data_IF_674365488327
#
_entry.id   IF_674365488327
#
_cell.length_a   1.000
_cell.length_b   1.000
_cell.length_c   1.000
_cell.angle_alpha   90.00
_cell.angle_beta   90.00
_cell.angle_gamma   90.00
#
_symmetry.space_group_name_H-M   'P 1'
#
loop_
_entity.id
_entity.type
_entity.pdbx_description
1 polymer ?
#
# COMPACT_ATOMS: atom_id res chain seq x y z
N UNK A 1 26.60 -46.67 18.93
CA UNK A 1 25.71 -45.35 20.10
C UNK A 1 25.95 -44.10 19.76
N UNK A 2 25.54 -43.76 18.21
CA UNK A 2 25.48 -42.12 18.76
C UNK A 2 24.71 -41.78 17.68
N UNK A 3 23.75 -40.48 18.60
CA UNK A 3 23.26 -39.26 17.45
C UNK A 3 21.83 -39.69 16.55
N UNK A 4 20.67 -39.92 16.71
CA UNK A 4 19.59 -39.57 16.06
C UNK A 4 18.83 -38.44 17.04
N UNK A 5 18.91 -37.17 16.36
CA UNK A 5 18.42 -35.75 16.58
C UNK A 5 18.49 -34.66 16.09
N UNK A 6 17.47 -35.40 14.71
CA UNK A 6 17.10 -34.10 13.32
C UNK A 6 15.72 -34.89 13.35
N UNK A 7 14.35 -34.36 13.62
CA UNK A 7 12.96 -33.78 12.87
C UNK A 7 11.76 -33.49 14.08
N UNK A 8 11.99 -32.37 14.12
CA UNK A 8 10.99 -31.60 15.09
C UNK A 8 10.58 -30.30 13.73
N UNK A 9 9.89 -30.69 12.41
CA UNK A 9 9.37 -29.65 12.00
C UNK A 9 7.89 -29.78 11.55
N UNK A 10 7.19 -28.93 11.55
CA UNK A 10 5.74 -29.33 11.14
C UNK A 10 5.19 -29.00 12.29
N UNK A 11 4.17 -28.09 12.97
CA UNK A 11 3.06 -27.50 13.27
C UNK A 11 3.23 -26.24 13.57
N UNK A 12 2.99 -25.25 12.36
CA UNK A 12 2.61 -23.79 12.92
C UNK A 12 1.73 -23.75 11.34
N UNK A 13 0.38 -24.15 11.64
CA UNK A 13 -0.64 -23.56 10.89
C UNK A 13 -1.50 -23.47 11.26
N UNK A 14 -1.81 -22.21 11.25
CA UNK A 14 -3.53 -21.54 11.58
C UNK A 14 -4.03 -20.90 13.08
N UNK A 15 -2.82 -20.24 14.04
CA UNK A 15 -3.41 -19.36 14.81
C UNK A 15 -3.87 -18.27 13.75
N UNK A 16 -5.25 -18.18 13.75
CA UNK A 16 -6.41 -17.31 13.80
C UNK A 16 -6.08 -15.87 14.67
N UNK A 17 -5.51 -14.99 14.79
CA UNK A 17 -5.12 -14.29 15.59
C UNK A 17 -6.38 -13.12 15.50
N UNK A 18 -7.35 -13.59 16.38
CA UNK A 18 -8.51 -12.29 16.62
C UNK A 18 -7.88 -11.51 17.89
N UNK A 19 -7.39 -10.47 16.93
CA UNK A 19 -6.52 -9.55 17.47
C UNK A 19 -7.99 -8.64 18.50
N UNK A 20 -7.30 -8.43 19.53
CA UNK A 20 -7.81 -7.75 20.85
C UNK A 20 -8.20 -6.06 20.20
N UNK A 21 -8.92 -5.61 20.79
CA UNK A 21 -8.88 -3.94 20.41
C UNK A 21 -7.37 -3.15 21.10
N UNK A 22 -6.92 -3.65 22.10
CA UNK A 22 -5.68 -3.35 22.69
C UNK A 22 -4.76 -3.44 21.31
N UNK A 23 -4.41 -5.10 21.00
CA UNK A 23 -3.65 -5.07 19.92
C UNK A 23 -3.79 -4.53 18.57
N UNK A 24 -4.70 -4.24 18.24
CA UNK A 24 -5.01 -2.99 17.27
C UNK A 24 -4.43 -1.44 17.23
N UNK A 25 -4.41 -1.27 19.05
CA UNK A 25 -4.27 -0.02 18.99
C UNK A 25 -2.27 0.04 18.72
N UNK A 26 -2.01 -1.12 19.29
CA UNK A 26 -0.22 -0.75 19.57
C UNK A 26 0.31 -1.16 17.78
N UNK A 27 -0.27 -2.42 17.33
CA UNK A 27 -0.38 -2.32 15.88
C UNK A 27 -0.16 -1.48 14.87
N UNK A 28 -1.42 -0.16 15.45
CA UNK A 28 -1.26 1.01 14.28
C UNK A 28 -0.78 2.12 14.85
N UNK A 29 -0.18 2.19 16.19
CA UNK A 29 0.43 3.60 16.81
C UNK A 29 1.75 4.04 15.72
N UNK A 30 2.51 3.44 15.74
CA UNK A 30 3.53 3.95 15.22
C UNK A 30 3.85 4.55 13.67
N UNK A 31 2.34 4.40 12.76
CA UNK A 31 1.78 4.77 11.49
C UNK A 31 0.88 5.76 12.20
N UNK A 32 -0.22 6.10 13.19
CA UNK A 32 -1.15 7.32 13.29
C UNK A 32 -0.05 8.52 13.06
N UNK A 33 -1.14 9.71 12.42
CA UNK A 33 -1.47 10.77 11.94
C UNK A 33 -0.53 11.80 13.26
N UNK A 34 0.49 12.42 12.96
CA UNK A 34 1.08 12.94 14.62
C UNK A 34 0.41 13.96 13.99
N UNK A 35 0.14 14.52 15.43
CA UNK A 35 -0.81 15.73 15.62
C UNK A 35 -0.04 17.01 15.08
N UNK A 36 1.01 17.53 15.08
CA UNK A 36 1.91 18.56 14.23
C UNK A 36 1.53 18.59 12.91
N UNK A 37 0.98 17.25 12.02
CA UNK A 37 1.12 16.91 10.36
C UNK A 37 0.44 18.08 9.69
N UNK A 38 1.11 18.57 8.64
CA UNK A 38 0.38 19.91 8.15
C UNK A 38 -1.21 19.72 7.91
N UNK A 39 -1.86 18.85 7.72
CA UNK A 39 -3.45 18.79 7.64
C UNK A 39 -4.12 18.41 8.75
N UNK A 40 -3.42 18.02 9.57
CA UNK A 40 -4.45 16.94 10.55
C UNK A 40 -5.38 17.98 11.10
N UNK A 41 -5.16 19.10 11.61
CA UNK A 41 -6.57 20.06 12.14
C UNK A 41 -7.30 20.46 11.09
N UNK A 42 -7.24 20.51 9.36
CA UNK A 42 -7.90 20.27 8.79
C UNK A 42 -8.90 19.42 8.58
N UNK A 43 -8.43 18.03 8.43
CA UNK A 43 -8.94 16.53 8.41
C UNK A 43 -9.78 16.62 9.42
N UNK A 44 -9.37 17.13 10.90
CA UNK A 44 -10.04 17.00 11.82
C UNK A 44 -11.26 17.75 11.67
N UNK A 45 -11.30 19.07 11.45
CA UNK A 45 -12.44 19.80 11.51
C UNK A 45 -13.53 19.39 10.22
N UNK A 46 -13.08 18.79 8.95
CA UNK A 46 -13.68 18.35 7.96
C UNK A 46 -14.45 17.16 8.06
N UNK A 47 -14.19 16.17 9.08
CA UNK A 47 -14.47 14.81 9.29
C UNK A 47 -15.88 15.34 10.28
N UNK A 48 -15.18 16.33 11.32
CA UNK A 48 -16.39 16.65 12.67
C UNK A 48 -17.61 16.45 11.90
N UNK A 49 -17.61 18.16 10.42
CA UNK A 49 -18.64 18.18 9.70
C UNK A 49 -19.88 17.16 9.69
N UNK A 50 -19.34 15.84 8.79
CA UNK A 50 -20.66 15.32 8.89
C UNK A 50 -19.40 13.53 8.43
N UNK A 51 -20.65 12.62 8.27
CA UNK A 51 -20.01 10.97 8.10
C UNK A 51 -19.67 11.06 6.87
N UNK A 52 -18.57 11.45 5.84
CA UNK A 52 -18.31 11.28 4.76
C UNK A 52 -17.75 10.41 4.48
N UNK A 53 -17.35 9.39 5.20
CA UNK A 53 -16.97 8.16 5.10
C UNK A 53 -18.64 6.93 5.27
N UNK A 54 -20.00 7.42 5.29
CA UNK A 54 -20.94 6.08 5.60
C UNK A 54 -21.06 5.53 4.20
N UNK A 55 -21.08 6.19 3.06
CA UNK A 55 -21.53 5.51 2.23
C UNK A 55 -21.00 6.10 0.62
N UNK A 56 -20.80 5.78 -0.60
CA UNK A 56 -20.36 6.66 -1.64
C UNK A 56 -20.96 7.95 -2.17
N UNK A 57 -22.33 7.82 -2.20
CA UNK A 57 -22.65 9.18 -2.08
C UNK A 57 -22.66 10.27 -0.96
N UNK A 58 -22.33 9.98 0.16
CA UNK A 58 -22.16 10.59 1.31
C UNK A 58 -20.61 11.51 0.86
N UNK A 59 -19.76 10.26 0.79
CA UNK A 59 -18.28 10.80 0.15
C UNK A 59 -18.26 11.47 -1.09
N UNK A 60 -18.74 11.46 -2.24
CA UNK A 60 -18.84 12.77 -3.11
C UNK A 60 -19.45 13.60 -2.91
N UNK A 61 -20.48 13.42 -2.24
CA UNK A 61 -21.33 15.11 -1.65
C UNK A 61 -20.27 16.13 -0.65
N UNK A 62 -19.00 14.98 -0.14
CA UNK A 62 -18.07 15.42 1.02
C UNK A 62 -17.07 16.19 -0.27
N UNK A 63 -17.09 15.95 -1.72
CA UNK A 63 -16.08 16.60 -2.44
C UNK A 63 -14.94 15.58 -2.16
N UNK A 64 -14.86 14.36 -2.45
CA UNK A 64 -13.90 13.35 -2.88
C UNK A 64 -14.13 12.90 -3.91
N UNK A 65 -13.43 12.62 -4.58
CA UNK A 65 -12.80 12.11 -6.24
C UNK A 65 -12.65 10.68 -6.54
N UNK A 66 -13.58 10.42 -7.71
CA UNK A 66 -13.68 8.83 -7.73
C UNK A 66 -13.59 7.86 -6.13
N UNK A 67 -15.26 7.52 -6.14
CA UNK A 67 -15.64 7.10 -4.88
C UNK A 67 -15.96 5.72 -4.90
N UNK A 68 -15.73 5.11 -6.19
CA UNK A 68 -16.09 3.72 -6.03
C UNK A 68 -15.21 2.59 -5.63
N UNK A 69 -15.05 1.65 -5.06
CA UNK A 69 -14.43 0.23 -4.37
C UNK A 69 -13.16 -0.20 -5.79
N UNK A 70 -12.33 -0.49 -5.13
CA UNK A 70 -11.37 -0.94 -6.07
C UNK A 70 -11.97 -2.42 -6.19
N UNK A 71 -11.82 -3.20 -7.29
CA UNK A 71 -12.27 -4.70 -7.60
C UNK A 71 -11.83 -5.59 -6.53
N UNK A 72 -10.56 -5.39 -6.16
CA UNK A 72 -10.00 -6.82 -5.45
C UNK A 72 -9.96 -6.19 -4.17
N UNK A 73 -9.14 -4.98 -3.68
CA UNK A 73 -9.06 -4.80 -1.94
C UNK A 73 -10.05 -4.54 -1.57
N UNK A 74 -11.31 -3.87 -2.23
CA UNK A 74 -12.51 -3.21 -1.91
C UNK A 74 -12.24 -1.74 -1.40
N UNK A 75 -10.87 -1.21 -1.17
CA UNK A 75 -10.55 -0.13 -0.45
C UNK A 75 -11.33 1.08 -1.77
N UNK A 76 -11.10 1.89 -1.57
CA UNK A 76 -11.37 3.43 -2.36
C UNK A 76 -10.37 4.00 -2.04
N UNK A 77 -9.56 4.33 -3.26
CA UNK A 77 -8.99 5.00 -3.46
C UNK A 77 -8.86 6.63 -4.28
N UNK A 78 -8.62 7.66 -3.47
CA UNK A 78 -9.43 9.24 -3.84
C UNK A 78 -8.64 9.74 -3.41
N UNK A 79 -8.83 11.58 -4.40
CA UNK A 79 -8.28 12.67 -3.77
C UNK A 79 -9.36 13.38 -3.48
N UNK A 80 -8.22 14.58 -2.52
CA UNK A 80 -9.60 15.63 -2.88
C UNK A 80 -9.33 17.30 -2.65
N UNK A 81 -10.02 17.83 -3.28
CA UNK A 81 -8.98 19.59 -3.79
C UNK A 81 -8.38 20.34 -2.58
N UNK A 82 -9.49 20.29 -1.34
CA UNK A 82 -8.51 20.84 -0.31
C UNK A 82 -7.20 20.49 -0.27
N UNK A 83 -7.12 18.97 -0.20
CA UNK A 83 -5.91 18.47 0.35
C UNK A 83 -5.47 18.24 -0.72
N UNK A 84 -4.66 19.46 -1.60
CA UNK A 84 -3.16 18.90 -2.34
C UNK A 84 -2.26 18.19 -1.96
N UNK A 85 -1.53 17.28 -2.47
CA UNK A 85 -0.21 16.67 -2.11
C UNK A 85 -0.94 15.47 -1.60
N UNK A 86 -2.42 14.90 -1.24
CA UNK A 86 -2.36 13.50 -0.43
C UNK A 86 -3.10 12.97 -1.82
N UNK A 87 -2.93 11.47 -1.26
CA UNK A 87 -4.17 10.31 -1.50
C UNK A 87 -5.02 10.05 -0.02
N UNK A 88 -5.91 9.17 -0.54
CA UNK A 88 -6.72 8.77 0.87
C UNK A 88 -6.86 7.53 0.00
N UNK A 89 -7.35 6.40 1.24
CA UNK A 89 -7.51 5.18 1.22
C UNK A 89 -8.60 5.03 1.89
N UNK A 90 -9.95 4.59 1.96
CA UNK A 90 -10.65 4.67 2.37
C UNK A 90 -11.56 3.14 2.68
N UNK A 91 -12.29 2.96 3.73
CA UNK A 91 -13.15 1.99 3.51
C UNK A 91 -14.29 2.96 3.94
N UNK A 92 -16.02 2.29 3.66
CA UNK A 92 -16.95 2.88 3.96
C UNK A 92 -17.53 2.48 5.10
N UNK A 93 -18.29 3.16 6.00
CA UNK A 93 -19.24 2.19 6.92
C UNK A 93 -20.20 1.37 6.36
N UNK A 94 -20.57 1.70 5.33
CA UNK A 94 -21.35 0.57 4.62
C UNK A 94 -20.74 -0.57 3.68
N UNK A 95 -19.51 -0.68 4.09
CA UNK A 95 -18.49 -2.08 3.64
C UNK A 95 -18.42 -2.89 4.67
N UNK A 96 -18.78 -3.99 4.49
CA UNK A 96 -17.49 -5.17 5.41
C UNK A 96 -16.41 -5.16 5.47
N UNK A 97 -15.99 -5.51 6.59
CA UNK A 97 -14.36 -5.40 6.37
C UNK A 97 -13.72 -6.43 5.27
N UNK A 98 -12.84 -5.99 4.91
CA UNK A 98 -11.82 -6.68 4.16
C UNK A 98 -11.22 -7.87 5.01
N UNK A 99 -11.21 -9.00 4.08
CA UNK A 99 -10.26 -10.01 4.75
C UNK A 99 -10.79 -10.42 6.55
N UNK A 100 -12.08 -9.92 6.69
CA UNK A 100 -12.78 -9.92 7.90
C UNK A 100 -12.10 -9.49 8.91
N UNK A 101 -11.05 -9.23 8.50
CA UNK A 101 -9.83 -7.56 9.47
C UNK A 101 -10.36 -6.06 9.55
N UNK A 102 -10.02 -5.44 10.64
CA UNK A 102 -10.44 -3.96 11.00
C UNK A 102 -9.40 -2.87 10.22
N UNK A 103 -9.86 -2.06 9.42
CA UNK A 103 -9.09 -1.80 8.55
C UNK A 103 -7.99 -1.12 9.19
N UNK A 104 -8.09 -0.75 9.55
CA UNK A 104 -6.51 -0.12 10.76
C UNK A 104 -5.27 -1.13 10.32
N UNK A 105 -5.68 -2.29 11.05
CA UNK A 105 -4.72 -3.55 10.43
C UNK A 105 -4.20 -3.94 9.28
N UNK A 106 -5.32 -3.55 7.93
CA UNK A 106 -5.00 -3.01 6.80
C UNK A 106 -3.70 -2.09 6.19
N UNK A 107 -4.22 -0.92 7.20
CA UNK A 107 -3.35 0.02 7.07
C UNK A 107 -2.66 0.25 7.63
N UNK A 108 -1.67 0.01 8.68
CA UNK A 108 -0.77 -0.84 9.40
C UNK A 108 0.16 -1.45 8.17
N UNK A 109 0.16 -2.42 7.77
CA UNK A 109 0.40 -3.41 7.10
C UNK A 109 1.50 -2.44 6.11
N UNK A 110 -0.43 -1.97 4.72
CA UNK A 110 0.56 -1.27 3.91
C UNK A 110 1.77 0.36 4.09
N UNK A 111 1.09 0.41 5.55
CA UNK A 111 2.53 1.75 5.97
C UNK A 111 3.68 1.03 6.41
N UNK A 112 3.86 -0.13 6.74
CA UNK A 112 4.73 -0.73 7.30
C UNK A 112 5.63 -1.20 6.10
N UNK A 113 5.21 -1.80 5.18
CA UNK A 113 5.84 -1.87 4.16
C UNK A 113 5.87 -1.01 3.16
N UNK A 114 5.56 0.01 3.28
CA UNK A 114 6.06 1.77 2.94
C UNK A 114 7.71 1.85 3.12
N UNK A 115 7.51 1.67 4.64
CA UNK A 115 8.88 2.05 5.58
C UNK A 115 9.77 0.78 5.11
N UNK A 116 9.51 0.03 5.43
CA UNK A 116 10.34 -1.16 4.59
C UNK A 116 11.06 -0.79 3.10
N UNK A 117 10.34 -0.48 2.32
CA UNK A 117 10.59 -0.19 0.73
C UNK A 117 11.73 1.38 1.14
N UNK A 118 11.22 2.48 1.59
CA UNK A 118 12.16 3.66 2.20
C UNK A 118 13.56 3.17 2.49
N UNK A 119 13.35 2.38 3.26
CA UNK A 119 14.48 1.85 4.17
C UNK A 119 15.83 1.36 3.83
N UNK A 120 15.13 0.43 2.88
CA UNK A 120 16.00 -0.14 1.36
C UNK A 120 16.22 1.03 0.74
N UNK A 121 15.69 1.48 -0.13
CA UNK A 121 15.80 2.51 -0.88
C UNK A 121 16.98 3.59 -0.27
N UNK A 122 16.93 4.15 0.68
CA UNK A 122 17.78 4.95 1.46
C UNK A 122 18.57 4.25 1.97
N UNK A 123 18.83 2.60 2.14
CA UNK A 123 20.18 2.17 2.60
C UNK A 123 21.05 2.10 1.27
N UNK A 124 20.67 1.71 0.20
CA UNK A 124 20.76 1.27 -0.93
C UNK A 124 21.69 2.65 -1.75
N UNK A 125 21.09 4.03 -1.52
CA UNK A 125 21.15 5.11 -2.70
C UNK A 125 20.36 4.88 -3.82
N UNK A 126 18.97 4.83 -3.46
CA UNK A 126 18.73 4.41 -4.79
C UNK A 126 17.52 5.17 -5.37
N UNK A 127 17.33 6.90 -4.04
CA UNK A 127 16.47 7.44 -4.00
C UNK A 127 16.50 8.63 -5.71
N UNK A 128 17.27 8.29 -6.63
CA UNK A 128 17.58 9.05 -8.18
C UNK A 128 16.11 8.08 -8.83
N UNK A 129 16.27 7.03 -8.52
CA UNK A 129 15.37 5.76 -9.44
C UNK A 129 14.02 5.52 -8.98
N UNK A 130 13.90 5.63 -7.28
CA UNK A 130 12.79 5.29 -7.14
C UNK A 130 12.10 5.97 -5.56
N UNK A 131 10.88 5.81 -5.18
CA UNK A 131 10.17 6.47 -4.22
C UNK A 131 9.43 5.46 -3.88
N UNK A 132 9.06 5.57 -2.48
CA UNK A 132 7.54 4.59 -1.70
C UNK A 132 7.23 6.56 -0.97
N UNK A 133 5.15 6.69 -0.71
CA UNK A 133 4.98 7.59 -0.19
C UNK A 133 5.24 6.92 1.64
N UNK A 134 5.24 8.47 1.79
CA UNK A 134 5.08 7.99 3.58
C UNK A 134 3.42 8.04 3.93
N UNK A 135 3.27 6.99 4.63
CA UNK A 135 1.45 6.69 4.71
C UNK A 135 1.36 6.99 6.17
N UNK A 136 0.24 7.60 6.44
CA UNK A 136 -0.37 7.91 8.17
C UNK A 136 -1.67 6.97 8.08
N UNK A 137 -1.59 6.64 9.29
CA UNK A 137 -3.33 6.29 10.03
C UNK A 137 -3.92 7.32 10.17
N UNK A 138 -4.65 7.79 9.52
CA UNK A 138 -5.96 9.03 10.18
C UNK A 138 -6.99 8.79 11.17
N UNK A 139 -6.83 8.81 12.40
CA UNK A 139 -8.25 8.31 13.30
C UNK A 139 -9.50 9.00 13.28
N UNK A 140 -10.92 8.74 12.65
CA UNK A 140 -11.70 9.10 11.81
C UNK A 140 -12.24 10.10 13.57
N UNK A 141 -13.36 11.19 13.90
CA UNK A 141 -13.92 11.53 14.99
C UNK A 141 -14.96 10.43 15.51
N UNK A 142 -15.51 10.19 16.61
CA UNK A 142 -16.51 9.70 17.28
C UNK A 142 -17.58 9.83 16.74
N UNK A 143 -17.77 11.36 16.54
CA UNK A 143 -19.02 12.24 15.64
C UNK A 143 -18.56 12.64 14.27
N UNK A 144 -19.97 12.90 13.33
CA UNK A 144 -20.87 12.32 13.50
C UNK A 144 -21.06 10.84 14.09
N UNK A 145 -22.32 10.24 14.66
CA UNK A 145 -22.29 8.54 14.36
C UNK A 145 -22.54 8.01 13.30
N UNK A 146 -22.19 6.85 13.06
CA UNK A 146 -22.56 6.09 11.95
C UNK A 146 -24.75 5.95 12.33
N UNK A 147 -25.61 5.67 11.46
CA UNK A 147 -26.55 5.23 11.57
C UNK A 147 -26.29 3.48 12.02
N UNK A 148 -27.28 2.49 12.78
CA UNK A 148 -27.64 1.80 13.54
C UNK A 148 -27.63 0.53 12.33
N UNK A 149 -26.81 -0.24 12.82
CA UNK A 149 -26.84 -1.76 11.80
C UNK A 149 -25.56 -1.40 11.08
N UNK A 150 -24.62 -0.53 11.33
CA UNK A 150 -23.56 -0.61 10.03
C UNK A 150 -22.50 -0.48 11.26
N UNK A 151 -21.13 -0.83 11.24
CA UNK A 151 -20.00 -1.12 11.72
C UNK A 151 -19.00 0.02 11.31
N UNK A 152 -19.30 1.30 12.65
CA UNK A 152 -18.34 2.10 12.19
C UNK A 152 -16.98 1.91 11.96
N UNK A 153 -16.33 2.56 10.55
CA UNK A 153 -14.47 2.51 10.04
C UNK A 153 -14.19 3.69 11.41
N UNK A 154 -13.10 3.13 11.87
CA UNK A 154 -12.32 4.15 13.05
C UNK A 154 -10.94 4.67 12.34
N UNK A 155 -10.66 4.09 11.30
CA UNK A 155 -9.43 4.90 10.74
C UNK A 155 -9.53 4.88 8.80
N UNK A 156 -8.60 5.79 8.05
CA UNK A 156 -8.75 6.36 7.05
C UNK A 156 -7.71 6.09 6.59
N UNK A 157 -6.34 5.43 5.94
CA UNK A 157 -4.79 5.93 5.02
C UNK A 157 -5.10 6.75 4.40
N UNK A 158 -4.21 7.95 4.94
CA UNK A 158 -3.31 9.63 4.29
C UNK A 158 -1.77 8.85 3.41
N UNK A 159 -1.62 9.28 2.48
CA UNK A 159 -0.45 9.09 2.00
C UNK A 159 -0.04 10.31 0.99
N UNK A 160 0.93 10.80 0.66
CA UNK A 160 1.58 11.37 0.20
C UNK A 160 1.41 11.27 -1.41
N UNK A 161 0.88 11.90 -1.98
CA UNK A 161 0.52 11.54 -3.75
C UNK A 161 1.77 11.56 -4.85
N UNK A 162 2.14 10.82 -5.16
CA UNK A 162 3.34 10.24 -5.74
C UNK A 162 3.59 10.92 -7.36
N UNK A 163 2.37 11.81 -7.40
CA UNK A 163 2.29 12.47 -8.90
C UNK A 163 2.45 11.63 -9.79
N UNK A 164 1.69 10.42 -10.00
CA UNK A 164 2.30 9.44 -10.57
C UNK A 164 1.91 9.90 -12.60
N UNK A 165 2.14 8.62 -13.40
CA UNK A 165 1.68 8.80 -14.67
C UNK A 165 0.43 8.53 -15.15
N UNK A 166 -0.21 8.68 -16.18
CA UNK A 166 -1.23 8.30 -16.30
C UNK A 166 -0.63 6.65 -16.50
N UNK A 167 -1.87 5.63 -16.59
CA UNK A 167 -1.90 4.00 -17.11
C UNK A 167 -1.33 4.51 -18.05
N UNK A 168 -1.62 4.43 -19.07
CA UNK A 168 -1.43 4.61 -20.49
C UNK A 168 0.22 4.60 -20.81
N UNK A 169 0.64 6.21 -20.43
CA UNK A 169 1.73 6.56 -19.99
C UNK A 169 2.87 5.29 -19.47
N UNK A 170 2.59 4.98 -18.47
CA UNK A 170 3.04 4.14 -17.75
C UNK A 170 3.42 2.95 -18.35
N UNK A 171 2.34 2.34 -18.91
CA UNK A 171 2.84 1.14 -19.45
C UNK A 171 3.89 1.14 -21.05
N UNK A 172 4.05 2.25 -21.47
CA UNK A 172 4.77 2.69 -23.01
C UNK A 172 5.99 2.83 -21.98
N UNK A 173 6.20 4.12 -20.49
CA UNK A 173 7.58 3.53 -20.61
C UNK A 173 7.99 2.53 -20.05
N UNK A 174 7.44 1.59 -19.41
CA UNK A 174 8.39 0.25 -18.54
C UNK A 174 8.02 -0.70 -20.01
N UNK A 175 7.78 -0.24 -21.25
CA UNK A 175 7.73 -0.99 -22.68
C UNK A 175 9.59 -0.27 -23.12
N UNK A 176 9.93 0.55 -22.74
CA UNK A 176 10.58 1.48 -23.65
C UNK A 176 12.09 1.13 -23.40
N UNK A 177 13.27 1.64 -23.91
CA UNK A 177 14.50 1.98 -23.61
C UNK A 177 14.85 2.76 -22.31
N UNK A 178 14.04 3.46 -21.63
CA UNK A 178 13.60 4.10 -20.21
C UNK A 178 14.11 3.13 -19.37
N UNK A 179 13.74 1.43 -19.55
CA UNK A 179 14.17 0.32 -18.62
C UNK A 179 15.68 -0.05 -19.03
N UNK A 180 16.09 0.20 -18.15
CA UNK A 180 17.51 -0.68 -18.59
C UNK A 180 17.83 -1.87 -17.41
N UNK A 181 18.90 -2.50 -17.93
CA UNK A 181 19.32 -4.02 -17.22
C UNK A 181 19.26 -3.21 -15.26
N UNK A 182 20.25 -2.26 -15.19
CA UNK A 182 20.36 -1.40 -14.36
C UNK A 182 19.44 -1.02 -13.20
N UNK A 183 17.91 -0.46 -13.74
CA UNK A 183 17.20 -0.13 -13.39
C UNK A 183 16.56 -1.62 -12.97
N UNK A 184 16.41 -2.26 -13.60
CA UNK A 184 15.64 -3.82 -13.48
C UNK A 184 16.76 -4.83 -12.32
N UNK A 185 17.77 -4.54 -12.12
CA UNK A 185 18.78 -5.45 -11.30
C UNK A 185 17.97 -4.73 -9.57
N UNK A 186 17.99 -3.39 -9.40
CA UNK A 186 17.43 -2.35 -8.36
C UNK A 186 15.92 -2.49 -8.09
N UNK A 187 14.88 -2.96 -9.25
CA UNK A 187 14.02 -3.28 -8.97
C UNK A 187 13.57 -4.46 -8.07
N UNK A 188 14.34 -5.43 -8.55
CA UNK A 188 14.05 -7.02 -8.68
C UNK A 188 14.78 -6.73 -6.63
N UNK A 189 15.85 -6.29 -6.36
CA UNK A 189 16.61 -6.04 -5.05
C UNK A 189 15.78 -5.62 -4.46
N UNK A 190 14.85 -4.52 -4.44
CA UNK A 190 14.35 -4.03 -4.03
C UNK A 190 12.53 -5.17 -3.21
N UNK A 191 11.96 -5.35 -4.25
CA UNK A 191 11.53 -6.21 -4.16
C UNK A 191 11.55 -7.52 -3.46
N UNK A 192 12.83 -8.31 -3.90
CA UNK A 192 13.48 -9.68 -3.34
C UNK A 192 13.90 -9.28 -1.95
N UNK A 193 14.64 -7.87 -1.62
CA UNK A 193 14.86 -7.73 -0.21
C UNK A 193 13.50 -7.48 0.65
N UNK A 194 12.57 -7.11 0.65
CA UNK A 194 11.74 -6.72 1.52
C UNK A 194 10.29 -7.58 1.39
N UNK A 195 9.97 -8.22 0.51
CA UNK A 195 9.61 -9.70 0.32
C UNK A 195 8.41 -9.54 -0.16
N UNK A 196 8.30 -8.67 -1.19
CA UNK A 196 6.84 -7.77 -1.86
C UNK A 196 6.18 -8.53 -2.91
N UNK A 197 5.43 -9.35 -2.26
CA UNK A 197 4.76 -10.58 -3.31
C UNK A 197 3.86 -10.01 -4.15
N UNK A 198 3.69 -8.72 -4.56
CA UNK A 198 2.79 -8.10 -5.64
C UNK A 198 3.40 -6.99 -6.43
N UNK A 199 4.32 -6.51 -5.59
CA UNK A 199 4.79 -5.41 -6.53
C UNK A 199 5.59 -5.66 -7.85
N UNK A 200 6.13 -6.73 -8.39
CA UNK A 200 6.48 -7.03 -9.77
C UNK A 200 5.29 -6.74 -10.64
N UNK A 201 4.08 -5.66 -10.32
CA UNK A 201 3.54 -5.47 -11.35
C UNK A 201 3.46 -3.86 -11.69
N UNK A 202 3.61 -3.59 -13.01
CA UNK A 202 3.49 -1.95 -13.15
C UNK A 202 2.21 -1.18 -13.02
N UNK A 203 1.23 -1.69 -12.35
CA UNK A 203 0.53 -0.55 -11.35
C UNK A 203 0.63 -0.49 -10.31
N UNK A 204 1.35 -1.15 -9.34
CA UNK A 204 1.93 -1.41 -8.11
C UNK A 204 3.41 -0.69 -8.02
N UNK A 205 4.10 -0.86 -8.75
CA UNK A 205 5.70 0.16 -8.96
C UNK A 205 5.18 1.42 -10.35
N UNK A 206 4.18 2.43 -10.47
CA UNK A 206 4.05 3.50 -11.61
C UNK A 206 5.46 4.03 -11.47
N UNK A 207 5.52 4.48 -12.77
CA UNK A 207 6.57 5.75 -13.28
C UNK A 207 5.57 6.78 -12.27
N UNK A 208 6.52 8.14 -12.00
CA UNK A 208 6.28 9.28 -11.54
C UNK A 208 6.54 10.27 -12.59
N UNK A 209 5.79 11.72 -12.39
CA UNK A 209 6.46 12.53 -13.54
C UNK A 209 7.75 12.84 -13.53
N UNK A 210 8.32 12.78 -12.02
CA UNK A 210 9.39 13.15 -12.22
C UNK A 210 10.82 11.56 -12.10
N UNK A 211 10.31 11.02 -13.36
CA UNK A 211 10.69 10.15 -13.63
C UNK A 211 11.34 8.82 -12.99
N UNK A 212 10.53 8.50 -11.58
CA UNK A 212 11.29 7.24 -10.74
C UNK A 212 10.00 6.60 -10.80
N UNK A 213 10.54 5.17 -10.44
CA UNK A 213 9.64 4.67 -10.09
C UNK A 213 8.89 4.70 -8.29
N UNK A 214 7.83 4.51 -8.36
CA UNK A 214 7.03 4.76 -7.05
C UNK A 214 6.28 3.46 -6.48
N UNK A 215 6.62 3.14 -5.43
CA UNK A 215 5.92 1.77 -4.92
C UNK A 215 4.88 1.98 -3.91
N UNK A 216 3.86 2.15 -4.90
CA UNK A 216 2.27 3.00 -3.95
C UNK A 216 1.60 1.83 -3.31
N UNK A 217 1.53 0.03 -3.92
CA UNK A 217 0.74 -0.58 -3.39
C UNK A 217 2.03 -1.96 -2.85
N UNK A 218 1.81 -1.89 -1.46
CA UNK A 218 3.07 -2.46 -0.07
C UNK A 218 3.01 -3.37 0.99
N UNK A 219 1.32 -3.82 0.50
CA UNK A 219 0.52 -4.69 1.53
C UNK A 219 1.09 -5.86 1.84
N UNK A 220 1.92 -6.67 0.82
CA UNK A 220 1.53 -8.14 1.07
C UNK A 220 3.38 -8.08 1.22
N UNK A 221 4.29 -7.53 2.07
CA UNK A 221 5.54 -7.84 2.06
C UNK A 221 5.85 -8.81 3.32
N UNK A 222 7.34 -9.35 3.38
CA UNK A 222 8.00 -10.42 3.71
C UNK A 222 7.74 -11.48 3.57
N UNK A 223 7.31 -11.85 2.06
CA UNK A 223 6.91 -12.80 1.72
C UNK A 223 8.01 -13.87 1.11
N UNK A 224 7.76 -15.03 1.26
CA UNK A 224 8.62 -15.85 1.00
C UNK A 224 8.71 -16.57 -0.37
N UNK A 225 7.69 -15.91 -1.01
CA UNK A 225 7.33 -15.99 -2.77
C UNK A 225 7.31 -14.67 -3.36
N UNK A 226 7.89 -14.26 -4.67
CA UNK A 226 7.16 -12.90 -5.26
C UNK A 226 6.61 -13.48 -6.51
N UNK A 227 5.74 -12.75 -6.94
CA UNK A 227 4.76 -13.25 -8.37
C UNK A 227 5.65 -12.23 -9.51
N UNK A 228 6.71 -12.70 -10.12
CA UNK A 228 7.59 -11.84 -10.79
C UNK A 228 7.26 -11.93 -11.94
N UNK A 229 6.19 -12.79 -12.72
CA UNK A 229 5.47 -12.99 -14.28
C UNK A 229 4.67 -11.91 -14.28
N UNK A 230 4.49 -10.35 -13.73
CA UNK A 230 3.28 -10.00 -13.68
C UNK A 230 3.92 -8.65 -14.66
N UNK A 231 5.23 -8.53 -14.46
CA UNK A 231 6.11 -7.74 -15.45
C UNK A 231 6.60 -8.04 -16.42
N UNK A 232 6.74 -9.56 -16.57
CA UNK A 232 7.08 -9.69 -18.52
C UNK A 232 6.13 -8.87 -19.66
N UNK A 233 4.95 -9.10 -18.53
CA UNK A 233 4.08 -8.51 -19.99
C UNK A 233 4.26 -6.80 -20.45
N UNK A 234 5.33 -6.41 -19.71
CA UNK A 234 5.55 -4.66 -19.85
C UNK A 234 6.82 -4.73 -20.21
N UNK A 235 7.38 -5.14 -20.50
CA UNK A 235 9.06 -5.42 -21.02
C UNK A 235 9.11 -5.57 -22.18
N UNK A 236 10.20 -4.70 -22.84
CA UNK A 236 10.56 -4.98 -24.35
C UNK A 236 11.19 -6.66 -24.20
N UNK A 237 11.36 -6.81 -25.55
CA UNK A 237 12.13 -8.32 -25.65
C UNK A 237 13.65 -8.71 -24.95
N UNK A 238 14.08 -8.03 -24.84
CA UNK A 238 15.76 -7.95 -24.33
C UNK A 238 15.89 -7.56 -22.89
N UNK A 239 14.77 -6.52 -22.67
CA UNK A 239 14.55 -6.39 -20.72
C UNK A 239 14.04 -7.42 -20.29
N UNK A 240 12.68 -8.31 -20.75
CA UNK A 240 12.18 -9.57 -20.59
C UNK A 240 13.12 -10.62 -20.46
N UNK A 241 13.98 -10.88 -21.40
CA UNK A 241 14.95 -11.70 -21.26
C UNK A 241 15.99 -11.57 -20.35
N UNK A 242 16.06 -10.54 -19.85
CA UNK A 242 17.11 -10.53 -18.60
C UNK A 242 16.64 -10.17 -17.46
N UNK A 243 14.94 -9.75 -17.30
CA UNK A 243 14.17 -10.13 -15.72
C UNK A 243 14.07 -11.39 -15.62
N UNK A 244 13.53 -12.43 -16.62
CA UNK A 244 13.79 -13.91 -16.80
C UNK A 244 14.99 -14.21 -16.15
N UNK A 245 16.17 -13.98 -16.18
CA UNK A 245 17.27 -14.42 -16.04
C UNK A 245 17.89 -14.15 -14.45
N UNK A 246 17.18 -12.71 -13.92
CA UNK A 246 17.20 -12.23 -12.47
C UNK A 246 16.49 -12.82 -11.72
N UNK A 247 15.53 -13.55 -12.42
CA UNK A 247 14.48 -13.60 -11.32
C UNK A 247 14.12 -15.10 -10.86
N UNK A 248 14.72 -16.23 -12.25
CA UNK A 248 14.79 -17.49 -11.90
C UNK A 248 16.01 -17.82 -11.47
N UNK A 249 16.62 -17.35 -11.02
CA UNK A 249 17.97 -17.59 -10.10
C UNK A 249 17.44 -17.58 -8.27
N UNK A 250 17.24 -19.44 -8.45
CA UNK A 250 16.75 -20.14 -6.88
C UNK A 250 18.45 -19.59 -6.30
#
# INVERSE_FOLDING_TARGET
MFHKAFFFCLLATHLSLVATKGDLIERIGPYLMPENHPIKTKLDTFFTQSRWTFNEKTMEAGGFLNVHPQKFSRAIVTKHPEFSGYVFKVYLDTQRYYLDLPEGEIWARRAEGANCVREVIERMGFHAMMKAPVKWIYRLPDQPKVPKGYIPKRFILVQEDMELVSNEENRKLWKSDFITPELLDKVHYVIKEVGLLDCANVNNIPFSVDGKIAFIDTQTHHATKVFWDSLNRHLNEENRRYWKEITNQK
#
